data_IF_718244439791
#
_entry.id   IF_718244439791
#
_cell.length_a   1.000
_cell.length_b   1.000
_cell.length_c   1.000
_cell.angle_alpha   90.00
_cell.angle_beta   90.00
_cell.angle_gamma   90.00
#
_symmetry.space_group_name_H-M   'P 1'
#
loop_
_entity.id
_entity.type
_entity.pdbx_description
1 polymer ?
#
# COMPACT_ATOMS: atom_id res chain seq x y z
N UNK A 1 16.96 -11.28 -16.80
CA UNK A 1 16.69 -9.82 -17.24
C UNK A 1 16.51 -9.05 -16.05
N UNK A 2 17.06 -7.85 -15.60
CA UNK A 2 17.21 -7.59 -14.34
C UNK A 2 15.36 -6.90 -14.38
N UNK A 3 14.87 -6.96 -13.34
CA UNK A 3 13.42 -6.52 -12.95
C UNK A 3 13.25 -4.98 -13.17
N UNK A 4 14.35 -4.00 -13.05
CA UNK A 4 14.18 -3.10 -12.86
C UNK A 4 15.14 -2.38 -14.39
N UNK A 5 14.72 -1.31 -14.65
CA UNK A 5 15.91 -0.05 -15.51
C UNK A 5 16.97 0.53 -14.98
N UNK A 6 16.87 1.02 -13.77
CA UNK A 6 17.99 1.68 -13.06
C UNK A 6 16.70 1.28 -11.34
N UNK A 7 18.10 2.15 -10.29
CA UNK A 7 17.54 1.73 -9.25
C UNK A 7 15.92 2.51 -8.68
N UNK A 8 15.97 4.11 -9.25
CA UNK A 8 14.93 4.71 -9.32
C UNK A 8 13.89 4.26 -10.03
N UNK A 9 14.09 3.51 -11.17
CA UNK A 9 12.55 2.58 -11.75
C UNK A 9 12.14 1.37 -10.61
N UNK A 10 13.51 1.05 -9.97
CA UNK A 10 12.97 -0.03 -8.69
C UNK A 10 12.11 0.74 -7.78
N UNK A 11 12.75 1.55 -7.17
CA UNK A 11 11.93 2.63 -6.09
C UNK A 11 10.43 3.09 -6.52
N UNK A 12 10.45 4.00 -8.25
CA UNK A 12 8.78 3.82 -8.43
C UNK A 12 7.91 3.08 -8.69
N UNK A 13 9.05 2.12 -8.82
CA UNK A 13 7.49 0.35 -9.14
C UNK A 13 7.09 -0.32 -7.89
N UNK A 14 8.18 0.32 -6.82
CA UNK A 14 7.81 -0.39 -5.41
C UNK A 14 6.64 0.61 -4.57
N UNK A 15 7.23 1.63 -5.26
CA UNK A 15 6.10 3.10 -4.53
C UNK A 15 4.30 2.37 -5.29
N UNK A 16 4.47 2.27 -6.32
CA UNK A 16 3.59 1.61 -7.59
C UNK A 16 2.62 0.75 -6.65
N UNK A 17 3.43 -0.58 -6.45
CA UNK A 17 3.34 -1.93 -6.01
C UNK A 17 2.40 -1.75 -4.44
N UNK A 18 3.15 -0.59 -3.73
CA UNK A 18 2.85 -0.02 -2.45
C UNK A 18 1.29 0.57 -2.34
N UNK A 19 0.93 1.30 -3.01
CA UNK A 19 0.01 1.86 -3.28
C UNK A 19 -1.51 1.19 -4.13
N UNK A 20 -1.14 0.29 -4.87
CA UNK A 20 -2.31 -0.93 -4.87
C UNK A 20 -2.54 -1.44 -3.63
N UNK A 21 -1.41 -2.11 -3.10
CA UNK A 21 -1.82 -3.14 -1.95
C UNK A 21 -2.43 -1.85 -0.66
N UNK A 22 -1.92 -0.74 -0.33
CA UNK A 22 -2.82 0.39 0.18
C UNK A 22 -4.48 0.48 -0.30
N UNK A 23 -4.53 0.39 -1.56
CA UNK A 23 -6.03 1.26 -1.93
C UNK A 23 -6.69 -0.29 -1.71
N UNK A 24 -6.49 -1.29 -1.85
CA UNK A 24 -6.79 -3.18 -1.66
C UNK A 24 -6.91 -2.66 0.20
N UNK A 25 -6.39 -2.58 0.37
CA UNK A 25 -7.02 -2.86 2.29
C UNK A 25 -7.64 -1.45 2.85
N UNK A 26 -6.84 -0.79 2.04
CA UNK A 26 -8.04 0.38 2.34
C UNK A 26 -9.85 -0.11 1.99
N UNK A 27 -10.06 -0.27 1.15
CA UNK A 27 -11.57 -0.79 0.51
C UNK A 27 -11.66 -2.00 1.20
N UNK A 28 -10.80 -3.00 1.65
CA UNK A 28 -11.17 -4.12 2.75
C UNK A 28 -11.69 -3.58 4.00
N UNK A 29 -11.15 -2.48 4.40
CA UNK A 29 -11.23 -1.83 5.53
C UNK A 29 -13.00 -0.91 5.74
N UNK A 30 -13.26 -0.38 4.92
CA UNK A 30 -14.69 0.25 4.08
C UNK A 30 -15.65 -1.03 4.47
N UNK A 31 -15.47 -1.86 3.29
CA UNK A 31 -16.23 -3.27 3.48
C UNK A 31 -16.77 -3.83 4.66
N UNK A 32 -15.21 -4.01 5.68
CA UNK A 32 -15.52 -3.98 7.16
C UNK A 32 -16.51 -3.35 8.12
N UNK A 33 -15.75 -1.98 8.21
CA UNK A 33 -16.78 -1.04 8.74
C UNK A 33 -18.26 -1.41 8.22
N UNK A 34 -18.61 -1.33 7.46
CA UNK A 34 -19.72 -1.53 6.73
C UNK A 34 -20.57 -2.63 6.75
N UNK A 35 -19.93 -3.61 7.41
CA UNK A 35 -20.62 -4.83 7.66
C UNK A 35 -20.74 -4.90 9.29
N UNK A 36 -20.07 -3.97 9.52
CA UNK A 36 -20.10 -4.06 11.52
C UNK A 36 -18.64 -4.60 12.42
N UNK A 37 -17.71 -5.25 11.36
CA UNK A 37 -16.29 -5.80 11.53
C UNK A 37 -15.48 -4.73 11.87
N UNK A 38 -15.56 -4.30 13.34
CA UNK A 38 -14.20 -3.01 13.28
C UNK A 38 -13.34 -3.85 13.61
N UNK A 39 -12.68 -5.16 14.19
CA UNK A 39 -11.81 -6.07 14.42
C UNK A 39 -10.91 -5.98 12.71
N UNK A 40 -11.71 -6.39 12.02
CA UNK A 40 -10.99 -6.55 10.60
C UNK A 40 -10.93 -5.06 9.80
N UNK A 41 -12.15 -4.72 10.30
CA UNK A 41 -11.34 -3.10 9.56
C UNK A 41 -10.45 -2.33 9.93
N UNK A 42 -9.98 -2.31 11.36
CA UNK A 42 -9.24 -2.00 11.66
C UNK A 42 -8.07 -2.12 11.30
N UNK A 43 -7.57 -3.68 11.64
CA UNK A 43 -6.47 -4.32 10.97
C UNK A 43 -5.99 -4.28 9.20
N UNK A 44 -7.18 -4.00 8.63
CA UNK A 44 -7.16 -3.80 7.32
C UNK A 44 -6.57 -2.15 6.84
N UNK A 45 -7.17 -1.60 7.48
CA UNK A 45 -6.60 0.05 8.07
C UNK A 45 -5.33 0.35 8.39
N UNK A 46 -4.76 -0.53 9.15
CA UNK A 46 -3.59 0.05 9.95
C UNK A 46 -2.66 -0.98 8.55
N UNK A 47 -2.79 -2.02 7.89
CA UNK A 47 -1.91 -2.48 6.82
C UNK A 47 -1.81 -1.21 5.87
N UNK A 48 -3.44 -0.63 5.69
CA UNK A 48 -3.04 0.35 4.25
C UNK A 48 -2.08 1.36 4.57
N UNK A 49 -2.31 1.84 5.68
CA UNK A 49 -1.85 3.33 6.56
C UNK A 49 0.05 2.89 6.42
N UNK A 50 0.34 1.53 6.52
CA UNK A 50 1.98 0.89 6.24
C UNK A 50 2.12 0.89 5.32
N UNK A 51 0.93 0.62 4.06
CA UNK A 51 1.42 0.34 2.74
C UNK A 51 1.62 1.94 2.27
N UNK A 52 1.16 2.83 2.27
CA UNK A 52 1.02 3.84 1.89
C UNK A 52 2.14 5.50 2.33
N UNK A 53 2.55 4.76 3.84
CA UNK A 53 3.99 4.92 4.18
C UNK A 53 5.12 4.85 3.44
N UNK A 54 5.17 3.04 3.45
CA UNK A 54 6.29 2.67 2.59
C UNK A 54 5.95 2.75 0.79
N UNK A 55 4.60 3.23 0.61
CA UNK A 55 4.93 4.23 -0.73
C UNK A 55 5.45 5.29 -1.28
N UNK A 56 5.37 6.41 0.03
CA UNK A 56 6.18 7.71 0.28
C UNK A 56 7.39 7.44 0.25
N UNK A 57 8.19 6.62 1.36
CA UNK A 57 9.13 6.27 1.67
C UNK A 57 10.28 5.73 -0.12
N UNK A 58 9.65 5.24 -0.85
CA UNK A 58 9.80 5.06 -2.14
C UNK A 58 9.94 6.11 -2.91
N UNK A 59 9.03 6.51 -3.14
CA UNK A 59 8.55 8.00 -4.23
C UNK A 59 10.01 8.52 -4.16
N UNK A 60 10.24 9.14 -2.56
CA UNK A 60 11.10 10.09 -1.94
C UNK A 60 12.59 8.93 -2.31
N UNK A 61 12.59 8.01 -2.64
CA UNK A 61 13.96 7.44 -2.75
C UNK A 61 14.22 7.26 -4.80
N UNK A 62 12.89 7.24 -5.16
CA UNK A 62 13.32 7.47 -6.16
C UNK A 62 13.74 8.63 -6.96
#
# INVERSE_FOLDING_TARGET
>A
MAYYKNQEDMFRQRAENNKKQGDYHYAQSKEGEARGDKEAAQSHMAQAQYQYKSQKQNEAKA
#
